data_IF_842312995708
#
_entry.id   IF_842312995708
#
_cell.length_a   1.000
_cell.length_b   1.000
_cell.length_c   1.000
_cell.angle_alpha   90.00
_cell.angle_beta   90.00
_cell.angle_gamma   90.00
#
_symmetry.space_group_name_H-M   'P 1'
#
loop_
_entity.id
_entity.type
_entity.pdbx_description
1 polymer ?
#
# COMPACT_ATOMS: atom_id res chain seq x y z
N UNK A 1 -6.43 -5.29 15.34
CA UNK A 1 -7.16 -4.97 14.28
C UNK A 1 -7.88 -3.58 14.42
N UNK A 2 -8.72 -3.56 15.44
CA UNK A 2 -8.36 -1.98 16.22
C UNK A 2 -7.86 -0.76 15.94
N UNK A 3 -6.34 -0.82 15.93
CA UNK A 3 -5.14 0.02 15.64
C UNK A 3 -5.21 0.36 14.09
N UNK A 4 -5.10 -0.25 13.40
CA UNK A 4 -5.12 0.23 11.59
C UNK A 4 -6.56 0.83 11.34
N UNK A 5 -7.61 0.53 12.05
CA UNK A 5 -9.29 0.96 11.82
C UNK A 5 -8.47 2.94 12.68
N UNK A 6 -8.45 2.44 13.72
CA UNK A 6 -7.97 3.78 14.43
C UNK A 6 -6.84 5.16 13.97
N UNK A 7 -6.17 4.19 12.77
CA UNK A 7 -5.16 5.21 12.33
C UNK A 7 -5.34 5.54 10.92
N UNK A 8 -6.66 5.04 10.78
CA UNK A 8 -7.05 5.41 9.46
C UNK A 8 -8.30 6.64 9.13
N UNK A 9 -8.78 6.53 10.39
CA UNK A 9 -9.61 7.48 11.01
C UNK A 9 -9.27 8.55 11.40
N UNK A 10 -8.10 9.05 12.21
CA UNK A 10 -7.28 9.49 12.73
C UNK A 10 -6.32 10.43 11.42
N UNK A 11 -6.45 9.75 10.69
CA UNK A 11 -5.47 10.68 9.65
C UNK A 11 -5.87 11.60 8.88
N UNK A 12 -5.24 12.88 8.80
CA UNK A 12 -5.85 13.86 8.05
C UNK A 12 -5.84 13.36 6.67
N UNK A 13 -5.32 12.77 5.93
CA UNK A 13 -5.21 12.28 4.78
C UNK A 13 -4.87 11.02 4.44
N UNK A 14 -5.67 9.64 3.81
CA UNK A 14 -5.44 8.59 3.45
C UNK A 14 -4.89 9.02 1.88
N UNK A 15 -3.99 8.37 1.88
CA UNK A 15 -3.86 8.07 -0.30
C UNK A 15 -3.03 6.20 -0.35
N UNK A 16 -3.32 5.65 -1.67
CA UNK A 16 -3.38 4.30 -1.82
C UNK A 16 -2.76 4.51 -3.36
N UNK A 17 -2.14 3.99 -3.58
CA UNK A 17 -1.34 3.31 -4.94
C UNK A 17 -2.32 2.82 -5.52
N UNK A 18 -2.80 3.30 -7.05
CA UNK A 18 -3.46 2.83 -8.46
C UNK A 18 -3.47 1.19 -7.91
N UNK A 19 -1.63 0.60 -7.96
CA UNK A 19 -1.78 -0.61 -8.45
C UNK A 19 -1.85 -1.50 -7.08
N UNK A 20 -1.77 -1.11 -5.87
CA UNK A 20 -2.34 -1.53 -4.45
C UNK A 20 -3.94 -1.58 -4.45
N UNK A 21 -4.81 -0.42 -4.97
CA UNK A 21 -6.38 -0.75 -5.23
C UNK A 21 -6.01 -2.35 -6.36
N UNK A 22 -5.86 -2.11 -7.01
CA UNK A 22 -5.86 -3.21 -8.16
C UNK A 22 -5.25 -4.70 -7.55
N UNK A 23 -4.39 -4.81 -6.69
CA UNK A 23 -4.41 -5.80 -5.92
C UNK A 23 -4.55 -6.54 -5.29
N UNK A 24 -5.26 -5.34 -4.03
CA UNK A 24 -6.76 -6.16 -3.27
C UNK A 24 -8.03 -6.15 -3.87
N UNK A 25 -8.08 -5.33 -5.21
CA UNK A 25 -9.09 -5.80 -5.95
C UNK A 25 -9.02 -7.49 -6.48
N UNK A 26 -8.16 -7.81 -6.82
CA UNK A 26 -7.81 -9.14 -7.65
C UNK A 26 -7.45 -9.73 -6.27
N UNK A 27 -7.30 -10.00 -4.94
CA UNK A 27 -7.38 -10.82 -4.10
C UNK A 27 -8.89 -10.52 -3.61
N UNK A 28 -9.52 -9.87 -3.53
CA UNK A 28 -11.39 -9.51 -3.02
C UNK A 28 -11.49 -10.56 -3.53
N UNK A 29 -11.72 -10.50 -5.23
CA UNK A 29 -12.19 -11.28 -6.03
C UNK A 29 -11.83 -12.79 -6.09
N UNK A 30 -10.40 -13.15 -5.47
CA UNK A 30 -10.29 -14.64 -5.48
C UNK A 30 -11.30 -14.92 -4.21
N UNK A 31 -11.52 -14.31 -2.88
CA UNK A 31 -12.64 -14.78 -2.11
C UNK A 31 -14.02 -14.59 -1.88
N UNK A 32 -14.20 -13.23 -2.31
CA UNK A 32 -15.91 -13.22 -2.38
C UNK A 32 -16.67 -12.13 -3.47
N UNK A 33 -15.35 -12.75 -4.90
CA UNK A 33 -16.12 -12.63 -6.03
C UNK A 33 -16.72 -10.97 -6.27
N UNK A 34 -17.81 -10.83 -6.90
CA UNK A 34 -18.50 -9.35 -7.18
C UNK A 34 -18.57 -8.73 -5.56
N UNK A 35 -19.33 -8.88 -5.16
CA UNK A 35 -19.02 -8.67 -3.49
C UNK A 35 -18.13 -8.07 -3.03
N UNK A 36 -16.88 -8.69 -3.10
CA UNK A 36 -15.25 -8.18 -2.88
C UNK A 36 -15.05 -7.17 -3.35
N UNK A 37 -15.27 -6.83 -4.58
CA UNK A 37 -14.85 -5.30 -5.18
C UNK A 37 -16.16 -4.12 -5.22
N UNK A 38 -17.18 -4.73 -4.39
CA UNK A 38 -18.58 -3.60 -3.73
C UNK A 38 -17.64 -3.09 -3.01
N UNK A 39 -17.30 -3.95 -1.77
CA UNK A 39 -16.97 -4.04 -0.21
C UNK A 39 -15.28 -2.94 -0.09
N UNK A 40 -14.73 -3.25 -1.35
CA UNK A 40 -13.56 -2.40 -1.72
C UNK A 40 -13.82 -0.83 -1.74
N UNK A 41 -15.03 -0.86 -2.94
CA UNK A 41 -15.18 0.69 -3.55
C UNK A 41 -15.80 1.22 -2.49
N UNK A 42 -16.61 0.84 -1.45
CA UNK A 42 -17.60 0.91 -0.41
C UNK A 42 -16.68 1.40 0.76
N UNK A 43 -15.71 0.72 0.78
CA UNK A 43 -14.21 0.99 1.95
C UNK A 43 -13.67 2.49 1.57
N UNK A 44 -13.26 2.74 0.39
CA UNK A 44 -12.18 3.53 0.04
C UNK A 44 -13.20 4.23 0.00
N UNK A 45 -14.63 5.03 -0.64
CA UNK A 45 -15.72 5.78 -0.43
C UNK A 45 -15.19 6.18 0.97
N UNK A 46 -15.66 5.60 1.63
CA UNK A 46 -16.20 5.37 3.20
C UNK A 46 -14.89 6.58 3.79
N UNK A 47 -13.95 6.08 3.84
CA UNK A 47 -12.67 6.51 4.46
C UNK A 47 -12.13 8.02 3.80
N UNK A 48 -12.44 7.80 2.32
CA UNK A 48 -12.05 8.91 2.00
C UNK A 48 -11.04 8.77 1.39
N UNK A 49 -9.88 7.78 0.82
CA UNK A 49 -8.55 6.88 0.16
C UNK A 49 -8.62 7.55 -1.09
N UNK A 50 -7.60 8.24 -1.33
CA UNK A 50 -7.36 8.87 -2.61
C UNK A 50 -6.39 7.66 -3.83
N UNK A 51 -7.09 7.67 -4.26
CA UNK A 51 -6.47 6.44 -5.70
C UNK A 51 -5.39 7.84 -6.63
N UNK A 52 -4.07 7.27 -6.32
CA UNK A 52 -2.86 7.86 -6.51
C UNK A 52 -2.20 7.04 -7.75
N UNK A 53 -2.71 7.72 -9.32
CA UNK A 53 -2.40 7.28 -10.51
C UNK A 53 -0.89 7.20 -10.20
N UNK A 54 -0.05 6.24 -10.93
CA UNK A 54 1.22 5.78 -11.13
C UNK A 54 1.61 6.13 -12.40
N UNK A 55 2.82 7.24 -12.30
CA UNK A 55 3.55 8.01 -13.16
C UNK A 55 4.97 6.74 -13.88
N UNK A 56 5.72 7.42 -14.41
CA UNK A 56 6.61 6.66 -15.07
C UNK A 56 7.89 7.17 -13.40
N UNK A 57 7.80 8.37 -13.59
CA UNK A 57 8.73 8.85 -12.10
C UNK A 57 8.27 7.75 -10.79
N UNK A 58 7.28 7.51 -10.14
CA UNK A 58 6.75 6.05 -9.17
C UNK A 58 7.43 4.96 -10.31
N UNK A 59 7.04 4.68 -11.40
CA UNK A 59 7.70 3.24 -11.57
C UNK A 59 8.72 3.00 -11.45
N UNK A 60 9.74 4.38 -12.04
CA UNK A 60 11.29 4.23 -11.72
C UNK A 60 11.91 3.63 -10.14
N UNK A 61 11.35 4.89 -9.32
CA UNK A 61 11.26 4.33 -7.85
C UNK A 61 10.88 3.20 -7.14
N UNK A 62 9.64 2.36 -7.68
CA UNK A 62 9.23 1.16 -7.47
C UNK A 62 10.38 0.48 -7.76
N UNK A 63 11.11 0.37 -9.08
CA UNK A 63 12.01 -0.18 -9.42
C UNK A 63 13.17 -0.69 -8.72
N UNK A 64 13.71 1.20 -8.25
CA UNK A 64 14.95 1.28 -7.22
C UNK A 64 14.46 0.16 -6.20
N UNK A 65 13.29 0.18 -5.53
CA UNK A 65 12.69 -0.52 -4.25
C UNK A 65 13.04 -1.78 -4.35
N UNK A 66 12.04 -2.23 -5.24
CA UNK A 66 12.78 -3.78 -5.70
C UNK A 66 13.94 -4.44 -5.79
N UNK A 67 15.07 -3.55 -6.54
CA UNK A 67 16.16 -3.91 -6.52
C UNK A 67 16.75 -3.88 -5.13
N UNK A 68 16.89 -2.72 -4.11
CA UNK A 68 17.68 -2.42 -3.21
C UNK A 68 17.01 -3.73 -1.90
N UNK A 69 15.45 -4.35 -2.04
CA UNK A 69 14.64 -4.65 -0.49
C UNK A 69 14.71 -6.52 -1.48
N UNK A 70 14.51 -6.41 -3.24
CA UNK A 70 14.13 -8.35 -3.75
C UNK A 70 15.15 -9.20 -4.26
N UNK A 71 16.31 -8.52 -3.68
CA UNK A 71 17.37 -9.67 -4.06
C UNK A 71 18.21 -9.81 -2.77
N UNK A 72 18.02 -10.32 -1.91
CA UNK A 72 18.60 -11.74 -0.97
C UNK A 72 18.57 -10.64 0.40
N UNK A 73 18.89 -9.33 0.10
CA UNK A 73 19.06 -8.42 1.48
C UNK A 73 17.98 -8.11 2.48
N UNK A 74 16.68 -8.45 1.88
CA UNK A 74 15.69 -8.07 2.82
C UNK A 74 15.06 -9.63 3.11
N UNK A 75 14.38 -10.19 4.22
CA UNK A 75 13.53 -11.82 4.30
C UNK A 75 11.92 -11.15 3.81
N UNK A 76 11.86 -10.41 3.75
CA UNK A 76 9.96 -9.97 3.55
C UNK A 76 10.60 -10.27 2.27
N UNK A 77 11.36 -9.56 0.87
CA UNK A 77 11.19 -9.70 -0.66
C UNK A 77 9.82 -9.14 -1.12
N UNK A 78 9.39 -7.67 -1.11
CA UNK A 78 8.51 -7.18 -0.93
C UNK A 78 8.02 -7.35 -2.78
N UNK A 79 6.55 -8.05 -2.69
CA UNK A 79 6.41 -8.07 -4.06
C UNK A 79 6.18 -6.54 -5.05
N UNK A 80 5.62 -6.57 -5.71
CA UNK A 80 4.87 -5.52 -7.33
C UNK A 80 4.29 -4.26 -6.34
N UNK A 81 2.98 -4.65 -5.74
CA UNK A 81 2.09 -3.58 -4.52
C UNK A 81 2.87 -3.02 -3.66
N UNK A 82 4.03 -3.90 -2.96
CA UNK A 82 4.68 -3.46 -1.78
C UNK A 82 5.56 -2.47 -2.15
N UNK A 83 6.13 -2.30 -3.59
CA UNK A 83 7.07 -1.65 -4.32
C UNK A 83 6.46 0.20 -4.02
N UNK A 84 5.26 0.02 -4.60
CA UNK A 84 3.94 1.03 -5.25
C UNK A 84 3.87 2.02 -3.61
N UNK A 85 3.52 0.95 -2.60
CA UNK A 85 2.92 1.44 -1.61
C UNK A 85 4.48 2.22 -0.51
N UNK A 86 5.47 1.34 -0.61
CA UNK A 86 6.80 1.79 -0.01
C UNK A 86 6.93 3.38 -0.59
N UNK A 87 7.01 3.33 -1.97
CA UNK A 87 7.44 4.58 -2.77
C UNK A 87 6.09 5.51 -2.68
N UNK A 88 5.20 5.32 -3.15
CA UNK A 88 4.11 6.65 -2.80
C UNK A 88 4.35 7.10 -1.09
N UNK A 89 4.75 6.32 0.11
CA UNK A 89 5.22 6.74 1.15
C UNK A 89 6.19 7.62 1.13
N UNK A 90 7.47 7.25 0.39
CA UNK A 90 8.76 7.61 0.17
C UNK A 90 8.61 9.04 -0.70
N UNK A 91 7.77 9.51 -2.18
CA UNK A 91 7.99 10.42 -1.84
C UNK A 91 6.83 11.32 -1.60
N UNK A 92 6.14 11.03 -1.07
CA UNK A 92 4.98 11.75 0.09
C UNK A 92 5.54 12.06 1.71
N UNK A 93 6.77 11.37 1.80
CA UNK A 93 6.97 11.82 2.92
C UNK A 93 5.88 11.65 4.22
N UNK A 94 5.30 10.65 3.70
CA UNK A 94 3.92 9.72 4.91
C UNK A 94 4.11 8.54 5.50
N UNK A 95 3.87 8.45 6.60
CA UNK A 95 4.07 7.27 7.09
C UNK A 95 3.15 5.80 6.50
N UNK A 96 3.58 4.84 6.67
CA UNK A 96 3.28 3.83 5.75
C UNK A 96 2.23 2.98 6.73
N UNK A 97 1.30 2.40 6.28
CA UNK A 97 0.20 1.37 6.84
C UNK A 97 0.22 0.28 6.42
N UNK A 98 0.63 -1.00 6.83
CA UNK A 98 1.10 -2.53 6.71
C UNK A 98 1.05 -2.73 7.58
N UNK A 99 0.80 -4.22 7.47
CA UNK A 99 0.91 -5.64 8.46
C UNK A 99 1.54 -6.22 8.13
N UNK A 100 2.31 -6.78 8.70
CA UNK A 100 3.62 -8.16 8.76
C UNK A 100 4.83 -7.46 9.02
N UNK A 101 5.73 -7.91 8.63
CA UNK A 101 7.59 -7.35 8.83
C UNK A 101 8.03 -7.18 7.30
N UNK A 102 7.31 -6.77 6.39
CA UNK A 102 7.52 -6.71 5.36
C UNK A 102 8.68 -4.79 4.67
N UNK A 103 7.81 -4.33 5.65
CA UNK A 103 8.60 -3.05 5.96
C UNK A 103 9.54 -2.62 7.06
N UNK A 104 9.57 -3.57 7.87
CA UNK A 104 9.92 -2.75 9.47
C UNK A 104 11.47 -3.05 9.14
N UNK A 105 12.42 -3.09 8.20
CA UNK A 105 13.51 -2.82 8.04
C UNK A 105 14.23 -1.55 7.13
N UNK A 106 12.46 -0.89 6.82
CA UNK A 106 12.50 0.43 5.91
C UNK A 106 13.12 1.40 6.42
N UNK A 107 13.53 2.58 5.76
CA UNK A 107 13.63 4.10 6.23
C UNK A 107 11.97 4.70 6.45
N UNK A 108 10.93 3.81 5.83
CA UNK A 108 9.49 4.73 5.88
C UNK A 108 9.25 4.27 7.32
N UNK A 109 8.71 5.46 8.50
CA UNK A 109 7.88 5.01 9.20
C UNK A 109 6.55 4.59 8.68
N UNK A 110 6.13 3.14 10.03
CA UNK A 110 5.06 2.53 9.89
C UNK A 110 3.95 3.76 10.81
N UNK A 111 2.70 3.25 10.21
CA UNK A 111 1.92 4.35 10.67
C UNK A 111 1.10 3.58 12.09
N UNK A 112 1.33 2.60 11.96
CA UNK A 112 1.26 2.01 13.24
C UNK A 112 2.00 0.84 13.53
#
# INVERSE_FOLDING_TARGET
MEDFEAAVLDAAECAMSAVTFLEASMVLWGRKREGGLEDLVAFVAKVGIKIIPVDHAQALAAREAFVRFGKGQNPARPNMGDCFSYTLAKITGRPLLFKGEDFSRTEIAAAV
#
